data_IF_829521877760
#
_entry.id   IF_829521877760
#
_cell.length_a   1.000
_cell.length_b   1.000
_cell.length_c   1.000
_cell.angle_alpha   90.00
_cell.angle_beta   90.00
_cell.angle_gamma   90.00
#
_symmetry.space_group_name_H-M   'P 1'
#
loop_
_entity.id
_entity.type
_entity.pdbx_description
1 polymer ?
#
# COMPACT_ATOMS: atom_id res chain seq x y z
N UNK A 1 -0.57 15.86 -15.73
CA UNK A 1 -0.38 14.77 -14.26
C UNK A 1 0.89 14.60 -13.94
N UNK A 2 1.44 15.21 -12.64
CA UNK A 2 2.86 14.64 -12.40
C UNK A 2 2.99 12.93 -12.15
N UNK A 3 3.33 11.94 -12.79
CA UNK A 3 3.06 10.51 -12.29
C UNK A 3 4.44 10.59 -11.79
N UNK A 4 4.12 9.97 -10.17
CA UNK A 4 5.23 9.93 -9.47
C UNK A 4 5.96 8.59 -9.40
N UNK A 5 5.01 7.49 -9.34
CA UNK A 5 5.51 6.11 -10.00
C UNK A 5 4.62 5.60 -11.27
N UNK A 6 5.06 4.55 -12.28
CA UNK A 6 4.67 3.82 -13.25
C UNK A 6 5.17 2.58 -13.57
N UNK A 7 4.34 1.80 -14.20
CA UNK A 7 4.68 0.38 -14.51
C UNK A 7 4.55 0.47 -15.94
N UNK A 8 5.39 -0.08 -16.98
CA UNK A 8 5.76 -0.22 -17.92
C UNK A 8 5.97 -1.61 -18.31
N UNK A 9 4.98 -2.73 -18.86
CA UNK A 9 5.33 -3.67 -19.71
C UNK A 9 5.33 -4.51 -18.33
N UNK A 10 5.28 -4.70 -17.49
CA UNK A 10 6.04 -5.39 -16.18
C UNK A 10 5.23 -6.63 -16.05
N UNK A 11 6.23 -7.51 -16.09
CA UNK A 11 5.58 -8.86 -15.40
C UNK A 11 5.95 -9.52 -14.12
N UNK A 12 5.16 -9.95 -13.42
CA UNK A 12 5.40 -10.10 -11.59
C UNK A 12 5.03 -11.77 -11.60
N UNK A 13 6.65 -12.44 -10.45
CA UNK A 13 5.80 -13.73 -10.58
C UNK A 13 7.17 -14.01 -9.12
N UNK A 14 7.60 -15.03 -9.33
CA UNK A 14 8.35 -16.12 -8.84
C UNK A 14 9.09 -16.34 -9.36
N UNK A 15 10.44 -16.41 -9.21
CA UNK A 15 11.62 -17.04 -9.66
C UNK A 15 11.79 -18.41 -8.73
N UNK A 16 12.10 -19.06 -9.51
CA UNK A 16 12.56 -20.92 -9.34
C UNK A 16 13.92 -20.96 -9.99
N UNK A 17 14.99 -21.14 -9.00
CA UNK A 17 16.44 -21.60 -9.61
C UNK A 17 16.31 -20.63 -10.59
N UNK A 18 15.96 -20.91 -12.47
CA UNK A 18 16.32 -20.00 -13.34
C UNK A 18 15.16 -19.97 -14.23
N UNK A 19 14.01 -20.49 -13.59
CA UNK A 19 12.69 -19.92 -14.38
C UNK A 19 11.78 -19.22 -13.87
N UNK A 20 11.85 -18.03 -14.45
CA UNK A 20 10.67 -17.27 -13.78
C UNK A 20 8.92 -17.88 -14.19
N UNK A 21 8.44 -17.85 -12.65
CA UNK A 21 6.99 -18.14 -13.26
C UNK A 21 6.24 -16.49 -12.95
N UNK A 22 5.60 -16.30 -14.32
CA UNK A 22 4.86 -15.41 -14.21
C UNK A 22 3.20 -15.49 -13.54
N UNK A 23 2.97 -14.69 -12.59
CA UNK A 23 1.73 -14.71 -12.31
C UNK A 23 0.58 -13.38 -13.19
N UNK A 24 1.60 -12.19 -13.67
CA UNK A 24 0.74 -11.70 -14.31
C UNK A 24 1.94 -10.85 -15.48
N UNK A 25 1.25 -10.44 -16.70
CA UNK A 25 2.30 -9.77 -17.78
C UNK A 25 1.63 -8.88 -18.44
N UNK A 26 2.85 -7.69 -18.67
CA UNK A 26 2.29 -6.45 -19.84
C UNK A 26 1.58 -5.72 -19.01
N UNK A 27 1.61 -5.16 -17.68
CA UNK A 27 1.25 -4.69 -16.94
C UNK A 27 1.68 -3.50 -16.79
N UNK A 28 1.09 -2.31 -17.44
CA UNK A 28 0.85 -0.88 -17.07
C UNK A 28 -0.05 -0.16 -16.22
N UNK A 29 0.70 0.84 -15.81
CA UNK A 29 -0.07 1.65 -14.87
C UNK A 29 0.25 3.12 -14.28
N UNK A 30 0.11 4.26 -13.51
CA UNK A 30 0.67 4.76 -13.11
C UNK A 30 -0.24 5.46 -11.79
N UNK A 31 0.89 6.20 -10.42
CA UNK A 31 0.39 6.04 -9.36
C UNK A 31 0.51 7.85 -9.50
N UNK A 32 -0.56 9.00 -9.80
CA UNK A 32 -0.42 9.68 -9.47
C UNK A 32 -0.03 10.39 -8.00
N UNK A 33 0.66 11.93 -8.15
CA UNK A 33 0.92 12.69 -6.48
C UNK A 33 -0.15 13.05 -5.68
N UNK A 34 -0.28 12.27 -4.42
CA UNK A 34 -1.04 13.13 -3.13
C UNK A 34 -2.28 11.84 -3.35
N UNK A 35 -2.72 10.96 -4.04
CA UNK A 35 -3.94 10.27 -4.50
C UNK A 35 -3.52 9.20 -3.48
N UNK A 36 -4.98 8.71 -2.80
CA UNK A 36 -5.33 7.61 -2.47
C UNK A 36 -5.67 6.44 -3.61
N UNK A 37 -5.30 5.03 -4.01
CA UNK A 37 -5.33 4.41 -4.49
C UNK A 37 -5.66 3.18 -4.12
N UNK A 38 -6.78 2.08 -4.63
CA UNK A 38 -6.52 0.74 -3.81
C UNK A 38 -6.84 -0.03 -5.37
N UNK A 39 -5.45 -1.39 -4.89
CA UNK A 39 -5.37 -2.48 -5.61
C UNK A 39 -6.32 -3.30 -5.31
N UNK A 40 -6.94 -3.72 -6.25
CA UNK A 40 -8.41 -5.07 -5.94
C UNK A 40 -7.80 -6.07 -7.22
N UNK A 41 -8.22 -7.35 -6.46
CA UNK A 41 -8.27 -8.67 -7.80
C UNK A 41 -8.71 -9.53 -6.70
N UNK A 42 -9.01 -10.61 -7.27
CA UNK A 42 -8.78 -11.69 -6.84
C UNK A 42 -7.82 -12.38 -5.75
N UNK A 43 -8.19 -13.41 -4.63
CA UNK A 43 -7.18 -14.39 -4.24
C UNK A 43 -6.09 -14.96 -5.28
N UNK A 44 -4.84 -14.63 -4.76
CA UNK A 44 -3.76 -15.14 -5.86
C UNK A 44 -3.15 -14.15 -6.95
N UNK A 45 -4.44 -13.39 -7.07
CA UNK A 45 -3.92 -12.23 -8.68
C UNK A 45 -2.72 -11.59 -8.68
N UNK A 46 -1.87 -11.70 -7.52
CA UNK A 46 -0.56 -11.47 -7.42
C UNK A 46 -0.33 -9.69 -6.69
N UNK A 47 -1.48 -9.21 -6.15
CA UNK A 47 -1.93 -8.04 -5.18
C UNK A 47 -0.27 -7.54 -4.68
N UNK A 48 -0.10 -8.50 -3.45
CA UNK A 48 1.07 -8.33 -2.29
C UNK A 48 2.43 -8.45 -3.39
N UNK A 49 2.46 -9.59 -4.47
CA UNK A 49 3.15 -9.22 -5.39
C UNK A 49 3.76 -8.45 -6.18
N UNK A 50 2.94 -7.65 -6.90
CA UNK A 50 2.92 -6.16 -7.30
C UNK A 50 3.40 -5.41 -6.19
N UNK A 51 2.74 -5.24 -4.64
CA UNK A 51 3.60 -4.18 -4.36
C UNK A 51 4.96 -4.30 -3.56
N UNK A 52 4.98 -5.89 -3.55
CA UNK A 52 6.58 -5.91 -3.07
C UNK A 52 7.41 -5.61 -4.47
N UNK A 53 7.06 -5.89 -5.81
CA UNK A 53 7.87 -5.79 -7.06
C UNK A 53 8.19 -3.99 -6.67
N UNK A 54 6.79 -3.29 -7.10
CA UNK A 54 7.06 -1.90 -6.71
C UNK A 54 7.77 -1.08 -5.50
N UNK A 55 7.80 -1.97 -4.68
CA UNK A 55 8.78 -1.55 -3.48
C UNK A 55 10.16 -2.29 -3.73
N UNK A 56 10.78 -2.59 -4.83
CA UNK A 56 12.23 -3.38 -5.16
C UNK A 56 12.49 -4.45 -4.29
N UNK A 57 11.63 -5.30 -3.20
CA UNK A 57 11.60 -5.99 -2.56
C UNK A 57 11.84 -7.82 -3.25
N UNK A 58 11.04 -7.35 -4.09
CA UNK A 58 11.12 -8.32 -5.57
C UNK A 58 11.42 -8.21 -6.99
N UNK A 59 12.12 -8.69 -7.43
CA UNK A 59 12.79 -8.24 -8.79
C UNK A 59 11.09 -8.12 -9.97
N UNK A 60 11.31 -7.40 -10.57
CA UNK A 60 10.42 -7.48 -12.12
C UNK A 60 11.29 -8.93 -13.19
N UNK A 61 10.21 -9.10 -13.71
CA UNK A 61 10.43 -10.49 -14.13
C UNK A 61 10.75 -10.33 -16.05
N UNK A 62 9.81 -9.20 -16.44
CA UNK A 62 10.02 -8.24 -17.55
C UNK A 62 9.55 -6.81 -17.28
N UNK A 63 10.01 -5.87 -17.99
CA UNK A 63 9.50 -4.43 -17.66
C UNK A 63 9.99 -3.75 -16.69
N UNK A 64 9.20 -2.77 -16.46
CA UNK A 64 10.08 -1.90 -15.63
C UNK A 64 9.13 -1.14 -14.67
N UNK A 65 9.93 -0.25 -13.56
CA UNK A 65 9.16 0.64 -12.72
C UNK A 65 10.14 1.51 -12.08
N UNK A 66 9.01 2.87 -12.65
CA UNK A 66 9.61 3.89 -12.77
C UNK A 66 9.41 4.80 -11.48
N UNK A 67 10.25 5.56 -11.08
CA UNK A 67 9.86 6.71 -10.34
C UNK A 67 10.49 7.77 -9.98
N UNK A 68 9.95 9.03 -10.70
CA UNK A 68 10.50 10.37 -11.29
C UNK A 68 10.93 9.94 -12.57
N UNK A 69 10.12 8.99 -13.17
CA UNK A 69 10.28 8.96 -14.75
C UNK A 69 12.05 7.88 -15.14
N UNK A 70 12.26 7.49 -14.00
CA UNK A 70 13.83 6.75 -13.62
C UNK A 70 13.67 5.21 -12.92
N UNK A 71 14.21 4.44 -13.60
CA UNK A 71 14.05 3.01 -13.25
C UNK A 71 14.21 2.81 -11.69
N UNK A 72 13.93 2.20 -11.06
CA UNK A 72 14.06 1.65 -9.23
C UNK A 72 15.52 1.47 -9.35
N UNK A 73 15.63 0.21 -10.17
CA UNK A 73 17.47 -0.52 -10.81
C UNK A 73 18.26 0.50 -10.52
N UNK A 74 18.19 1.78 -10.85
CA UNK A 74 19.20 3.29 -10.65
C UNK A 74 19.28 3.54 -8.94
N UNK A 75 18.63 3.23 -8.37
CA UNK A 75 18.56 3.61 -6.96
C UNK A 75 19.46 2.58 -5.86
N UNK A 76 19.80 3.05 -5.17
CA UNK A 76 20.54 1.99 -4.18
C UNK A 76 19.24 1.47 -2.87
N UNK A 77 19.05 0.47 -2.42
CA UNK A 77 18.24 -0.21 -1.25
C UNK A 77 18.19 1.12 -0.62
N UNK A 78 18.80 1.88 0.26
CA UNK A 78 18.85 2.66 1.35
C UNK A 78 17.83 4.11 0.55
N UNK A 79 18.54 4.38 -0.69
CA UNK A 79 17.52 5.61 -1.43
C UNK A 79 16.40 5.43 -2.00
N UNK A 80 15.85 3.87 -2.21
CA UNK A 80 14.39 3.48 -2.52
C UNK A 80 13.81 3.31 -0.92
N UNK A 81 14.12 3.32 0.00
CA UNK A 81 14.04 3.00 1.32
C UNK A 81 13.55 4.48 2.09
N UNK A 82 14.20 5.57 1.66
CA UNK A 82 13.78 6.84 1.58
C UNK A 82 13.00 7.72 1.04
N UNK A 83 12.48 7.04 -0.33
CA UNK A 83 11.28 7.18 -1.18
C UNK A 83 10.26 6.31 -1.22
N UNK A 84 10.22 4.97 -0.99
CA UNK A 84 8.88 4.01 -0.95
C UNK A 84 8.72 3.38 0.32
N UNK A 85 7.50 3.22 1.32
CA UNK A 85 7.25 2.89 2.54
C UNK A 85 6.97 1.85 2.05
N UNK A 86 6.83 0.66 2.53
CA UNK A 86 5.89 -0.52 2.84
C UNK A 86 5.13 -1.00 3.77
N UNK A 87 4.23 -1.51 4.03
CA UNK A 87 3.32 -2.12 4.94
C UNK A 87 2.86 -3.26 4.79
N UNK A 88 3.44 -4.53 5.31
CA UNK A 88 3.42 -6.06 4.41
C UNK A 88 2.02 -6.24 5.61
N UNK A 89 1.15 -6.97 5.07
CA UNK A 89 0.04 -8.45 5.67
C UNK A 89 1.39 -9.05 6.67
N UNK A 90 1.10 -9.27 7.21
CA UNK A 90 1.42 -10.60 8.56
C UNK A 90 1.67 -9.65 9.67
N UNK A 91 1.81 -10.59 11.15
CA UNK A 91 1.94 -10.10 12.29
C UNK A 91 3.90 -9.81 12.55
N UNK A 92 4.16 -8.68 13.37
CA UNK A 92 5.55 -8.65 13.36
C UNK A 92 5.84 -9.55 15.31
N UNK A 93 6.26 -10.44 15.03
CA UNK A 93 6.24 -11.19 16.01
C UNK A 93 7.97 -11.08 16.67
N UNK A 94 7.70 -9.96 17.10
CA UNK A 94 9.18 -9.12 17.68
C UNK A 94 8.62 -8.67 19.00
N UNK A 95 8.20 -9.83 19.94
CA UNK A 95 7.76 -9.66 21.71
C UNK A 95 9.20 -8.61 22.67
N UNK A 96 8.15 -7.82 22.89
CA UNK A 96 8.50 -6.93 23.86
C UNK A 96 9.47 -5.74 23.19
N UNK A 97 9.08 -5.22 21.96
CA UNK A 97 9.45 -4.37 21.27
C UNK A 97 8.36 -3.01 21.51
N UNK A 98 8.62 -2.28 22.51
CA UNK A 98 7.73 -0.95 22.35
C UNK A 98 6.99 -0.41 21.10
N UNK A 99 5.94 0.13 21.73
CA UNK A 99 5.26 1.07 20.35
C UNK A 99 6.33 2.40 19.81
N UNK A 100 6.89 3.11 20.58
CA UNK A 100 8.05 4.01 19.94
C UNK A 100 8.92 3.24 19.48
N UNK A 101 10.03 2.47 19.89
CA UNK A 101 10.87 1.63 19.13
C UNK A 101 10.71 1.12 17.78
N UNK A 102 9.20 0.75 17.62
CA UNK A 102 8.72 0.44 16.05
C UNK A 102 8.69 1.63 15.24
N UNK A 103 7.96 2.39 15.61
CA UNK A 103 8.25 3.90 14.82
C UNK A 103 9.34 4.44 14.58
N UNK A 104 10.19 4.42 15.47
CA UNK A 104 11.26 4.99 15.60
C UNK A 104 12.60 4.09 14.45
N UNK A 105 12.13 2.39 14.20
CA UNK A 105 13.09 1.63 13.12
C UNK A 105 12.47 2.42 11.87
N UNK A 106 11.37 3.69 11.71
CA UNK A 106 11.27 3.72 10.30
C UNK A 106 12.08 5.19 9.92
N UNK A 107 13.25 5.16 10.79
CA UNK A 107 14.02 6.63 11.24
C UNK A 107 15.01 5.77 10.07
N UNK A 108 15.61 4.28 9.90
CA UNK A 108 16.75 3.34 9.73
C UNK A 108 17.33 3.75 8.65
N UNK A 109 16.72 4.19 7.57
CA UNK A 109 17.72 5.13 6.20
C UNK A 109 17.93 6.15 6.62
N UNK A 110 17.96 6.49 7.08
CA UNK A 110 18.31 8.42 7.82
C UNK A 110 19.70 8.17 8.68
N UNK A 111 19.46 7.28 9.45
CA UNK A 111 20.64 6.61 10.32
C UNK A 111 22.16 6.51 9.76
N UNK A 112 23.40 6.76 10.83
CA UNK A 112 24.51 6.33 10.36
C UNK A 112 24.78 4.82 10.79
N UNK A 113 26.15 4.27 11.23
CA UNK A 113 26.22 2.76 11.20
C UNK A 113 26.01 3.01 13.16
N UNK A 114 26.25 4.06 13.62
CA UNK A 114 25.75 4.13 15.21
C UNK A 114 24.26 3.61 15.48
N UNK A 115 23.36 3.82 14.12
CA UNK A 115 21.67 3.64 14.81
C UNK A 115 21.49 4.90 15.30
N UNK A 116 22.24 5.87 15.79
CA UNK A 116 21.50 7.22 16.49
C UNK A 116 20.73 8.17 15.77
N UNK A 117 19.65 8.03 16.58
CA UNK A 117 18.42 8.98 15.86
C UNK A 117 19.03 10.78 16.51
N UNK A 118 18.65 11.50 15.59
CA UNK A 118 19.12 13.01 15.77
C UNK A 118 17.72 14.06 16.04
N UNK A 119 17.66 14.85 16.41
CA UNK A 119 16.69 15.45 17.30
C UNK A 119 15.49 15.70 15.82
N UNK A 120 15.79 16.16 14.72
CA UNK A 120 14.98 15.87 13.47
C UNK A 120 14.21 14.76 13.09
N UNK A 121 14.73 13.84 13.67
CA UNK A 121 14.29 12.69 13.62
C UNK A 121 13.74 12.08 14.97
N UNK A 122 13.38 12.84 15.90
CA UNK A 122 12.58 12.15 16.85
C UNK A 122 11.26 12.94 16.85
N UNK A 123 11.60 14.37 15.95
CA UNK A 123 10.37 15.17 15.17
C UNK A 123 9.46 14.30 15.00
N UNK A 124 10.31 13.79 13.42
CA UNK A 124 8.92 13.10 12.96
C UNK A 124 8.40 11.64 13.53
N UNK A 125 9.11 11.31 14.24
CA UNK A 125 8.40 10.13 15.06
C UNK A 125 7.19 10.53 15.23
N UNK A 126 7.52 11.82 16.81
CA UNK A 126 6.31 12.26 17.41
C UNK A 126 5.19 12.77 16.28
N UNK A 127 5.49 13.73 15.49
CA UNK A 127 4.24 13.76 14.08
C UNK A 127 3.83 12.75 13.32
N UNK A 128 4.70 11.43 13.30
CA UNK A 128 4.38 10.11 12.89
C UNK A 128 3.13 9.85 13.65
N UNK A 129 3.77 9.80 15.19
CA UNK A 129 2.34 8.72 16.26
C UNK A 129 1.22 9.78 16.54
N UNK A 130 1.48 11.26 16.58
CA UNK A 130 0.29 11.97 16.53
C UNK A 130 -0.84 11.60 15.42
N UNK A 131 -0.29 11.98 14.11
CA UNK A 131 -1.39 11.80 13.01
C UNK A 131 -2.04 9.90 13.16
N UNK A 132 -1.36 9.07 13.46
CA UNK A 132 -1.65 8.14 13.64
C UNK A 132 -2.67 7.91 15.12
N UNK A 133 -2.58 8.74 16.00
CA UNK A 133 -3.05 8.34 17.51
C UNK A 133 -2.55 7.75 17.95
N UNK A 134 -1.54 7.00 18.43
CA UNK A 134 -0.47 6.02 18.86
C UNK A 134 0.44 6.63 19.61
N UNK A 135 0.66 7.84 20.57
CA UNK A 135 1.11 8.68 21.45
C UNK A 135 0.82 8.43 22.90
N UNK A 136 -0.57 7.73 22.88
CA UNK A 136 -0.92 7.44 24.41
C UNK A 136 -0.36 6.21 24.45
N UNK A 137 0.26 5.25 23.84
CA UNK A 137 0.27 3.67 24.33
C UNK A 137 1.96 3.54 23.57
N UNK A 138 3.03 4.58 23.45
CA UNK A 138 3.88 5.04 23.09
C UNK A 138 4.75 3.98 23.94
N UNK A 139 4.82 3.56 25.39
CA UNK A 139 5.67 3.15 26.05
C UNK A 139 4.80 1.71 26.35
N UNK A 140 3.56 1.15 25.53
CA UNK A 140 3.22 -0.09 25.47
C UNK A 140 4.06 -1.13 24.43
N UNK A 141 3.85 -2.37 25.10
CA UNK A 141 4.46 -3.57 23.83
C UNK A 141 3.75 -3.65 23.20
N UNK A 142 4.61 -4.13 21.53
CA UNK A 142 3.57 -4.55 20.08
C UNK A 142 2.47 -5.15 19.94
N UNK A 143 2.69 -6.75 21.01
CA UNK A 143 2.27 -7.44 21.61
C UNK A 143 0.83 -7.83 22.13
N UNK A 144 0.86 -6.36 23.09
CA UNK A 144 -0.54 -6.04 23.92
C UNK A 144 -1.33 -5.08 23.33
N UNK A 145 -1.24 -5.08 21.87
CA UNK A 145 -2.16 -4.02 21.34
C UNK A 145 -3.16 -4.67 20.51
N UNK A 146 -4.03 -4.09 20.25
CA UNK A 146 -5.19 -4.94 19.36
C UNK A 146 -5.02 -4.56 18.10
N UNK A 147 -5.33 -5.22 16.81
CA UNK A 147 -4.99 -5.31 15.48
C UNK A 147 -5.17 -3.88 14.68
N UNK A 148 -6.24 -3.25 15.22
CA UNK A 148 -6.70 -1.77 15.04
C UNK A 148 -4.88 -1.12 15.63
N UNK A 149 -4.99 -0.99 16.49
CA UNK A 149 -3.99 -0.01 17.20
C UNK A 149 -2.52 -0.59 16.74
N UNK A 150 -2.32 -1.71 16.53
CA UNK A 150 -1.02 -2.68 15.68
C UNK A 150 -0.45 -1.83 14.73
N UNK A 151 -2.24 -1.92 13.97
CA UNK A 151 -2.15 -1.67 12.27
C UNK A 151 -1.81 -0.20 12.49
N UNK A 152 -2.02 0.54 13.21
CA UNK A 152 -1.77 2.28 13.46
C UNK A 152 -0.43 2.25 13.71
N UNK A 153 0.41 1.62 14.57
CA UNK A 153 1.88 1.55 14.72
C UNK A 153 2.59 0.92 13.60
N UNK A 154 2.48 0.47 12.83
CA UNK A 154 2.92 -0.16 11.09
C UNK A 154 3.07 1.14 10.22
N UNK A 155 1.59 1.81 10.43
CA UNK A 155 1.21 3.28 9.78
C UNK A 155 2.44 4.26 10.07
N UNK A 156 2.27 4.43 11.42
CA UNK A 156 3.20 5.10 11.89
C UNK A 156 4.51 5.49 11.75
N UNK A 157 5.11 3.94 11.52
CA UNK A 157 6.25 3.31 11.41
C UNK A 157 6.78 4.42 9.70
N UNK A 158 5.46 3.73 8.69
CA UNK A 158 6.10 4.00 7.93
C UNK A 158 6.03 5.44 7.58
N UNK A 159 5.28 6.49 7.90
CA UNK A 159 5.26 7.65 8.11
C UNK A 159 6.35 8.18 8.75
N UNK A 160 7.02 7.95 9.97
CA UNK A 160 7.94 8.12 10.32
C UNK A 160 9.45 7.97 9.18
N UNK A 161 9.40 7.26 8.29
CA UNK A 161 10.13 7.05 7.26
C UNK A 161 10.20 8.20 6.26
N UNK A 162 9.04 9.03 6.73
CA UNK A 162 8.97 10.21 5.74
C UNK A 162 9.26 9.82 4.26
N UNK A 163 8.80 9.11 4.01
CA UNK A 163 8.26 8.75 1.91
C UNK A 163 7.48 9.37 1.69
N UNK A 164 7.35 9.08 -0.01
CA UNK A 164 6.72 10.12 -0.64
C UNK A 164 5.68 8.91 -0.95
N UNK A 165 5.75 7.52 -1.42
CA UNK A 165 4.59 6.89 -1.62
C UNK A 165 4.69 6.10 -0.58
N UNK A 166 3.50 5.35 -0.14
CA UNK A 166 3.19 4.41 0.98
C UNK A 166 2.48 3.31 0.34
N UNK A 167 3.00 1.86 0.36
CA UNK A 167 2.20 0.99 0.40
C UNK A 167 2.42 0.30 0.66
N UNK A 168 0.86 -0.71 0.95
CA UNK A 168 0.07 -1.26 1.89
C UNK A 168 -0.50 -2.16 1.87
N UNK A 169 0.31 -3.27 1.97
CA UNK A 169 -0.36 -5.06 1.83
C UNK A 169 -2.01 -5.27 2.66
N UNK A 170 -2.81 -5.08 2.61
CA UNK A 170 -3.89 -5.44 2.53
C UNK A 170 -4.22 -4.71 4.38
N UNK A 171 -4.07 -3.66 4.52
CA UNK A 171 -4.22 -2.99 5.72
C UNK A 171 -5.74 -3.07 6.67
N UNK A 172 -6.19 -3.23 6.61
CA UNK A 172 -8.27 -3.35 6.74
C UNK A 172 -7.96 -4.79 7.39
N UNK A 173 -6.93 -5.90 6.37
CA UNK A 173 -7.17 -7.46 7.28
C UNK A 173 -7.46 -7.27 8.92
N UNK A 174 -8.43 -8.07 9.35
CA UNK A 174 -8.23 -8.50 10.60
C UNK A 174 -9.12 -7.62 11.35
N UNK A 175 -9.53 -6.51 10.84
CA UNK A 175 -10.10 -4.99 12.08
C UNK A 175 -11.47 -5.53 11.48
N UNK A 176 -11.99 -5.11 12.40
CA UNK A 176 -13.91 -4.42 12.53
C UNK A 176 -14.20 -3.78 11.71
N UNK A 177 -15.49 -3.27 11.33
CA UNK A 177 -16.13 -2.30 10.66
C UNK A 177 -15.78 -1.05 10.83
N UNK A 178 -15.63 -0.93 12.25
CA UNK A 178 -15.40 0.87 12.60
C UNK A 178 -13.94 1.02 12.52
N UNK A 179 -12.86 0.17 13.12
CA UNK A 179 -11.34 0.23 12.77
C UNK A 179 -11.52 -0.19 11.48
N UNK A 180 -11.79 -0.50 10.40
CA UNK A 180 -11.62 -0.37 9.27
C UNK A 180 -11.85 1.15 8.45
N UNK A 181 -13.11 1.39 9.08
CA UNK A 181 -13.57 2.89 8.11
C UNK A 181 -12.20 4.41 8.69
N UNK A 182 -11.71 3.55 10.28
CA UNK A 182 -11.16 4.85 11.04
C UNK A 182 -9.84 4.61 9.59
N UNK A 183 -9.47 3.71 9.71
CA UNK A 183 -8.40 3.45 8.84
C UNK A 183 -8.04 4.20 7.91
N UNK A 184 -9.08 3.72 6.92
CA UNK A 184 -9.32 4.27 5.60
C UNK A 184 -9.81 5.98 5.41
N UNK A 185 -10.28 6.16 6.28
CA UNK A 185 -10.74 8.11 6.87
C UNK A 185 -8.83 8.15 7.34
N UNK A 186 -8.04 7.83 7.59
CA UNK A 186 -6.74 8.21 8.17
C UNK A 186 -5.85 8.54 7.00
N UNK A 187 -5.99 7.49 5.82
CA UNK A 187 -5.51 7.18 4.78
C UNK A 187 -5.79 7.83 3.67
N UNK A 188 -7.07 8.55 3.32
CA UNK A 188 -7.59 9.90 2.85
C UNK A 188 -6.94 11.15 3.22
N UNK A 189 -6.87 11.42 4.60
CA UNK A 189 -6.13 12.66 5.33
C UNK A 189 -4.86 12.07 4.98
N UNK A 190 -4.11 11.67 5.19
CA UNK A 190 -2.83 11.38 4.64
C UNK A 190 -2.53 11.46 3.39
N UNK A 191 -3.19 11.15 1.98
CA UNK A 191 -3.44 11.39 0.58
C UNK A 191 -3.63 12.86 0.32
N UNK A 192 -4.61 13.56 1.10
CA UNK A 192 -4.96 14.90 0.50
C UNK A 192 -4.49 16.07 1.63
N UNK A 193 -4.14 16.07 2.62
CA UNK A 193 -3.75 16.71 3.97
C UNK A 193 -2.40 16.62 3.68
N UNK A 194 -1.35 15.50 3.69
CA UNK A 194 -0.51 15.24 3.83
C UNK A 194 0.33 14.87 2.96
N UNK A 195 -0.08 15.13 2.03
CA UNK A 195 0.72 14.76 0.08
C UNK A 195 1.23 13.49 0.43
N UNK A 196 0.71 12.55 0.60
CA UNK A 196 0.76 11.51 0.44
C UNK A 196 0.75 10.84 -0.54
N UNK A 197 1.41 9.96 -1.11
CA UNK A 197 0.78 8.53 -2.16
C UNK A 197 0.54 7.86 -2.21
N UNK A 198 -0.44 7.01 -2.09
CA UNK A 198 -0.81 5.72 -1.20
C UNK A 198 -1.42 4.52 -2.09
N UNK A 199 -0.94 3.63 -1.87
CA UNK A 199 -1.70 2.65 -3.21
C UNK A 199 -1.71 1.44 -2.13
N UNK A 200 -3.19 0.68 -1.60
CA UNK A 200 -3.17 -0.07 -0.54
C UNK A 200 -3.55 -1.74 -1.86
N UNK A 201 -3.55 -2.61 -1.06
CA UNK A 201 -4.40 -3.81 -1.87
C UNK A 201 -5.22 -3.91 -0.66
N UNK A 202 -6.69 -4.64 -1.19
CA UNK A 202 -7.72 -4.71 -0.33
C UNK A 202 -8.58 -5.85 -1.15
N UNK A 203 -9.40 -6.21 -0.13
CA UNK A 203 -10.92 -7.11 -0.13
C UNK A 203 -11.89 -6.62 -0.06
N UNK A 204 -12.10 -5.57 0.60
CA UNK A 204 -12.79 -4.51 1.00
C UNK A 204 -13.36 -3.67 -0.09
N UNK A 205 -14.11 -3.95 -0.86
CA UNK A 205 -14.84 -3.01 -2.16
C UNK A 205 -15.70 -1.75 -1.50
N UNK A 206 -16.22 -2.28 -1.09
CA UNK A 206 -17.45 -0.95 -0.66
C UNK A 206 -16.90 0.25 -0.08
N UNK A 207 -16.30 -0.03 0.90
CA UNK A 207 -15.18 0.71 1.67
C UNK A 207 -14.06 1.32 0.62
N UNK A 208 -13.51 0.60 -0.02
CA UNK A 208 -12.47 1.32 -1.05
C UNK A 208 -13.89 2.47 -2.06
N UNK A 209 -14.49 1.85 -2.65
CA UNK A 209 -14.92 2.39 -3.60
C UNK A 209 -15.56 3.54 -3.04
N UNK A 210 -15.75 3.97 -1.70
CA UNK A 210 -16.10 5.38 -0.83
C UNK A 210 -15.30 6.34 -0.85
N UNK A 211 -13.95 5.58 -0.65
CA UNK A 211 -12.70 6.39 0.42
C UNK A 211 -11.65 7.33 -1.01
N UNK A 212 -11.29 6.04 -2.04
CA UNK A 212 -10.40 5.94 -3.20
C UNK A 212 -10.19 7.21 -4.30
N UNK A 213 -9.23 7.47 -4.96
CA UNK A 213 -9.65 8.60 -5.92
C UNK A 213 -9.35 7.39 -6.95
N UNK A 214 -8.46 6.22 -6.64
CA UNK A 214 -8.09 5.74 -8.39
C UNK A 214 -8.39 4.14 -7.87
N UNK A 215 -8.33 3.59 -8.56
CA UNK A 215 -8.63 2.00 -8.93
C UNK A 215 -7.60 1.21 -9.41
N UNK A 216 -6.48 0.32 -9.67
CA UNK A 216 -6.14 -0.47 -9.97
C UNK A 216 -6.59 -2.15 -9.83
N UNK A 217 -7.60 -2.67 -11.25
CA UNK A 217 -8.27 -4.12 -11.02
C UNK A 217 -6.90 -4.52 -12.02
N UNK A 218 -6.53 -5.51 -10.64
CA UNK A 218 -5.84 -6.83 -11.49
C UNK A 218 -6.24 -8.10 -11.73
N UNK A 219 -6.07 -8.48 -12.92
CA UNK A 219 -6.54 -9.97 -13.02
C UNK A 219 -5.19 -10.74 -13.96
N UNK A 220 -5.26 -12.09 -14.25
CA UNK A 220 -3.90 -12.66 -14.81
C UNK A 220 -3.83 -12.05 -16.30
N UNK A 221 -5.01 -11.35 -16.70
CA UNK A 221 -4.80 -10.83 -18.31
C UNK A 221 -4.42 -9.64 -18.39
N UNK A 222 -4.31 -8.67 -16.75
CA UNK A 222 -3.76 -7.68 -16.70
C UNK A 222 -3.99 -6.97 -16.30
N UNK A 223 -3.45 -5.45 -15.78
CA UNK A 223 -4.35 -4.55 -14.73
C UNK A 223 -5.05 -3.44 -15.71
N UNK A 224 -6.24 -3.06 -15.36
CA UNK A 224 -6.89 -1.58 -15.68
C UNK A 224 -6.91 -0.79 -14.56
N UNK A 225 -6.37 0.73 -14.71
CA UNK A 225 -6.51 1.39 -14.07
C UNK A 225 -7.72 2.29 -14.36
N UNK A 226 -8.12 3.39 -13.79
CA UNK A 226 -8.39 4.44 -13.96
C UNK A 226 -8.77 5.31 -12.62
N UNK A 227 -9.56 6.52 -12.52
CA UNK A 227 -10.51 6.88 -11.40
C UNK A 227 -11.43 6.14 -11.10
N UNK A 228 -11.81 6.46 -10.02
CA UNK A 228 -12.49 5.56 -9.56
C UNK A 228 -14.12 5.30 -9.37
N UNK A 229 -14.80 6.61 -10.08
CA UNK A 229 -16.26 6.96 -10.16
C UNK A 229 -16.12 6.77 -12.31
N UNK A 230 -14.83 7.19 -12.87
CA UNK A 230 -15.39 6.87 -14.51
C UNK A 230 -15.23 5.15 -14.79
N UNK A 231 -14.50 4.37 -13.79
CA UNK A 231 -14.54 3.18 -13.91
C UNK A 231 -15.79 2.37 -13.26
N UNK A 232 -16.49 2.95 -12.60
CA UNK A 232 -18.08 2.31 -11.88
C UNK A 232 -18.78 3.03 -13.19
N UNK A 233 -18.98 4.15 -13.94
CA UNK A 233 -19.69 4.58 -15.00
C UNK A 233 -19.66 4.22 -16.41
N UNK A 234 -18.28 3.71 -16.50
CA UNK A 234 -18.20 2.87 -17.82
C UNK A 234 -18.45 1.64 -17.97
N UNK A 235 -18.65 0.91 -16.76
CA UNK A 235 -19.27 -0.15 -16.66
C UNK A 235 -17.78 -1.44 -16.47
N UNK A 236 -16.79 -1.00 -16.38
CA UNK A 236 -15.72 -1.82 -16.67
C UNK A 236 -15.05 -2.27 -15.99
N UNK A 237 -15.59 -1.59 -14.45
CA UNK A 237 -16.04 -2.34 -13.19
C UNK A 237 -16.72 -3.32 -13.06
N UNK A 238 -18.42 -3.29 -13.43
CA UNK A 238 -18.99 -4.45 -13.08
C UNK A 238 -18.39 -5.52 -14.33
N UNK A 239 -17.72 -5.36 -15.54
CA UNK A 239 -17.49 -6.89 -16.70
C UNK A 239 -16.20 -7.19 -16.13
N UNK A 240 -15.44 -6.52 -15.04
CA UNK A 240 -14.20 -6.90 -13.94
C UNK A 240 -14.71 -7.98 -13.48
N UNK A 241 -16.10 -7.76 -12.26
CA UNK A 241 -16.44 -8.82 -11.13
C UNK A 241 -17.26 -9.43 -11.87
N UNK A 242 -17.93 -9.30 -13.19
CA UNK A 242 -18.85 -10.63 -13.72
C UNK A 242 -17.86 -11.69 -14.69
N UNK A 243 -16.39 -11.27 -14.41
CA UNK A 243 -15.47 -12.41 -14.97
C UNK A 243 -14.92 -12.99 -13.92
N UNK A 244 -15.42 -12.49 -12.31
CA UNK A 244 -15.13 -13.50 -10.80
C UNK A 244 -16.42 -13.76 -10.68
N UNK A 245 -17.67 -14.03 -11.58
CA UNK A 245 -19.07 -14.98 -10.55
C UNK A 245 -19.72 -13.41 -9.79
N UNK A 246 -19.33 -12.44 -9.36
CA UNK A 246 -20.22 -11.65 -8.86
C UNK A 246 -20.68 -10.41 -9.91
N UNK A 247 -22.00 -9.78 -9.32
CA UNK A 247 -22.65 -8.62 -10.16
C UNK A 247 -22.34 -7.21 -9.22
N UNK A 248 -22.23 -6.03 -10.29
CA UNK A 248 -21.81 -5.08 -9.63
C UNK A 248 -23.11 -4.04 -10.00
N UNK A 249 -24.27 -3.59 -9.02
CA UNK A 249 -24.87 -2.10 -8.95
C UNK A 249 -24.55 -1.23 -9.36
N UNK A 250 -24.43 -0.81 -10.19
CA UNK A 250 -23.86 0.85 -10.53
C UNK A 250 -24.38 1.65 -10.03
N UNK A 251 -25.92 1.67 -9.73
CA UNK A 251 -26.81 2.71 -8.87
C UNK A 251 -26.65 2.53 -7.63
N UNK A 252 -26.43 1.28 -6.91
CA UNK A 252 -26.22 1.33 -5.50
C UNK A 252 -24.98 0.88 -4.78
N UNK A 253 -23.77 0.97 -5.83
CA UNK A 253 -22.27 0.62 -5.88
C UNK A 253 -22.22 -1.08 -4.83
N UNK A 254 -22.98 -1.39 -4.77
CA UNK A 254 -23.03 -3.12 -4.38
C UNK A 254 -22.89 -4.01 -4.99
N UNK A 255 -22.25 -5.47 -4.96
CA UNK A 255 -22.07 -6.41 -5.20
C UNK A 255 -23.01 -7.37 -4.52
N UNK A 256 -23.74 -8.23 -5.34
CA UNK A 256 -24.99 -8.88 -5.38
C UNK A 256 -23.99 -10.41 -6.07
N UNK A 257 -24.43 -11.76 -5.44
CA UNK A 257 -24.43 -12.91 -5.95
C UNK A 257 -25.63 -13.41 -7.44
N UNK A 258 -25.24 -13.66 -8.35
CA UNK A 258 -26.19 -14.05 -9.72
C UNK A 258 -26.85 -14.97 -9.24
N UNK A 259 -27.88 -14.92 -8.12
CA UNK A 259 -29.12 -16.42 -8.53
C UNK A 259 -30.39 -16.39 -9.09
#
# INVERSE_FOLDING_TARGET
MNHLLQIQQLAIGHRSHRQGHPLCRGLNASLPAATLTALVGANGAGKSTLLRTLAALLPALEGDVLLNGHSLYIYTPRELARRIGIVLTGRMDVPHLRVRDVVEAGRMPYTGLSGRLSAADHERVEEAMVLTRTTDFAHRTIDSLSDGERQRVMIAKALAQDTQIILLDEPTAFLDFAAKAELMQLLYRLAHEHNKTILLSTHDLELAFQTVDRLWLLAREGLVEGDARQLMDSGRLADFFAAQGLQFDKRTGRFSLPF
#
